data_IF_129288344670
#
_entry.id   IF_129288344670
#
_cell.length_a   1.000
_cell.length_b   1.000
_cell.length_c   1.000
_cell.angle_alpha   90.00
_cell.angle_beta   90.00
_cell.angle_gamma   90.00
#
_symmetry.space_group_name_H-M   'P 1'
#
loop_
_entity.id
_entity.type
_entity.pdbx_description
1 polymer ?
#
# COMPACT_ATOMS: atom_id res chain seq x y z
N UNK A 1 23.85 34.13 -15.80
CA UNK A 1 24.59 34.83 -14.43
C UNK A 1 24.23 34.25 -13.60
N UNK A 2 25.06 34.03 -12.82
CA UNK A 2 25.19 32.87 -10.90
C UNK A 2 24.84 34.13 -9.97
N UNK A 3 24.02 33.48 -9.33
CA UNK A 3 23.50 34.01 -7.30
C UNK A 3 22.71 33.51 -7.40
N UNK A 4 22.22 32.47 -6.51
CA UNK A 4 22.53 32.69 -5.22
C UNK A 4 21.39 33.63 -4.22
N UNK A 5 20.44 32.13 -3.93
CA UNK A 5 19.61 32.86 -2.81
C UNK A 5 19.30 31.46 -2.27
N UNK A 6 20.23 31.18 -0.93
CA UNK A 6 19.95 30.28 0.16
C UNK A 6 19.61 30.83 1.39
N UNK A 7 18.85 29.98 2.17
CA UNK A 7 18.46 30.56 3.44
C UNK A 7 16.90 31.30 3.91
N UNK A 8 16.36 29.74 4.02
CA UNK A 8 15.08 30.23 4.90
C UNK A 8 14.56 28.46 4.78
N UNK A 9 15.43 27.94 6.34
CA UNK A 9 15.17 26.79 7.28
C UNK A 9 15.39 27.26 8.77
N UNK A 10 14.76 27.50 9.56
CA UNK A 10 14.64 27.64 10.78
C UNK A 10 14.61 26.00 11.34
N UNK A 11 14.29 25.74 12.79
CA UNK A 11 15.52 24.58 13.20
C UNK A 11 14.42 23.54 13.95
N UNK A 12 14.25 22.88 13.04
CA UNK A 12 13.44 21.53 13.45
C UNK A 12 14.60 20.37 12.94
N UNK A 13 16.02 19.61 13.28
CA UNK A 13 16.14 18.67 12.72
C UNK A 13 17.56 18.50 13.47
N UNK A 14 17.50 19.47 15.03
CA UNK A 14 18.53 18.93 15.99
C UNK A 14 18.53 17.66 16.94
N UNK A 15 17.41 17.07 16.39
CA UNK A 15 16.89 15.86 17.66
C UNK A 15 17.06 14.01 17.05
N UNK A 16 17.85 14.13 15.73
CA UNK A 16 18.00 12.71 15.34
C UNK A 16 19.10 12.60 14.88
N UNK A 17 20.35 13.45 15.01
CA UNK A 17 21.80 13.09 14.85
C UNK A 17 22.58 12.44 15.93
N UNK A 18 22.29 11.60 16.97
CA UNK A 18 23.11 10.77 17.65
C UNK A 18 22.82 9.03 17.33
N UNK A 19 22.61 8.86 16.45
CA UNK A 19 23.24 7.04 16.47
C UNK A 19 23.80 7.13 15.31
N UNK A 20 25.06 6.39 14.96
CA UNK A 20 25.45 6.02 13.90
C UNK A 20 26.82 6.73 13.70
N UNK A 21 27.91 6.58 14.55
CA UNK A 21 29.20 6.95 14.33
C UNK A 21 29.78 5.58 14.08
N UNK A 22 30.30 5.05 12.87
CA UNK A 22 31.71 4.21 13.10
C UNK A 22 31.82 3.60 11.59
N UNK A 23 33.42 3.94 10.82
CA UNK A 23 33.98 3.48 10.26
C UNK A 23 34.20 4.84 9.38
N UNK A 24 35.51 5.21 8.60
CA UNK A 24 35.85 5.83 7.79
C UNK A 24 36.85 4.25 7.02
N UNK A 25 37.40 4.33 6.01
CA UNK A 25 38.55 3.72 5.18
C UNK A 25 37.82 4.40 3.62
N UNK A 26 39.22 4.70 2.78
CA UNK A 26 38.81 5.20 1.15
C UNK A 26 38.96 4.33 0.43
N UNK A 27 37.73 4.17 -1.01
CA UNK A 27 38.54 3.99 -2.04
C UNK A 27 38.96 4.86 -3.07
N UNK A 28 39.59 4.01 -3.63
CA UNK A 28 40.32 4.80 -4.65
C UNK A 28 39.03 5.02 -6.05
N UNK A 29 39.45 5.77 -7.15
CA UNK A 29 38.53 6.16 -8.34
C UNK A 29 39.37 5.05 -9.58
N UNK A 30 38.85 4.51 -10.08
CA UNK A 30 39.49 3.77 -11.47
C UNK A 30 38.98 5.06 -12.41
N UNK A 31 40.46 5.19 -13.75
CA UNK A 31 40.48 5.97 -14.58
C UNK A 31 39.38 6.28 -15.65
N UNK A 32 38.62 7.02 -16.27
CA UNK A 32 38.26 7.27 -17.65
C UNK A 32 38.98 6.36 -18.72
N UNK A 33 38.67 5.51 -19.81
CA UNK A 33 39.12 5.58 -20.96
C UNK A 33 37.80 6.24 -22.00
N UNK A 34 38.72 6.80 -23.21
CA UNK A 34 37.83 7.47 -24.05
C UNK A 34 37.49 6.00 -25.09
N UNK A 35 36.28 6.41 -25.52
CA UNK A 35 35.88 5.76 -26.95
C UNK A 35 35.89 6.68 -28.14
N UNK A 36 36.50 5.93 -29.26
CA UNK A 36 35.92 7.23 -30.53
C UNK A 36 34.73 6.61 -31.25
N UNK A 37 34.34 7.82 -31.78
CA UNK A 37 33.35 7.13 -32.75
C UNK A 37 33.58 8.47 -34.23
N UNK A 38 33.62 8.36 -34.87
CA UNK A 38 31.97 7.68 -35.68
C UNK A 38 32.33 7.11 -37.42
N UNK A 39 31.37 6.53 -37.66
CA UNK A 39 31.24 6.42 -38.89
C UNK A 39 29.62 6.49 -39.30
N UNK A 40 29.43 7.18 -40.77
CA UNK A 40 27.85 7.48 -40.72
C UNK A 40 27.74 6.56 -42.29
N UNK A 41 26.18 6.40 -41.96
CA UNK A 41 25.00 6.75 -42.95
C UNK A 41 24.65 4.74 -43.69
N UNK A 42 23.70 4.56 -43.45
CA UNK A 42 22.60 4.34 -44.07
C UNK A 42 21.65 2.77 -44.74
N UNK A 43 20.57 2.37 -45.10
CA UNK A 43 20.10 1.65 -45.28
C UNK A 43 19.44 0.07 -44.56
N UNK A 44 18.53 0.56 -43.97
CA UNK A 44 17.44 -1.03 -43.53
C UNK A 44 16.61 -1.27 -44.90
N UNK A 45 16.24 -2.59 -44.24
CA UNK A 45 15.42 -2.99 -45.59
C UNK A 45 16.17 -3.36 -46.87
N UNK A 46 16.40 -4.86 -46.62
CA UNK A 46 16.43 -6.28 -47.31
C UNK A 46 17.14 -7.13 -47.64
N UNK A 47 16.54 -8.52 -47.10
CA UNK A 47 17.26 -9.82 -46.88
C UNK A 47 16.93 -10.62 -45.96
N UNK A 48 15.68 -10.71 -46.29
CA UNK A 48 14.75 -11.79 -46.17
C UNK A 48 15.84 -13.22 -46.02
N UNK A 49 15.13 -14.12 -44.65
CA UNK A 49 14.52 -15.19 -44.50
C UNK A 49 15.73 -16.61 -45.18
N UNK A 50 16.24 -17.34 -44.44
CA UNK A 50 16.15 -18.42 -44.26
C UNK A 50 17.04 -19.11 -43.13
N UNK A 51 16.58 -20.12 -42.24
CA UNK A 51 17.08 -21.11 -40.99
C UNK A 51 17.36 -20.02 -39.93
N UNK A 52 16.32 -20.60 -39.16
CA UNK A 52 15.64 -20.83 -37.46
C UNK A 52 14.67 -21.41 -37.83
N UNK A 53 14.74 -22.73 -37.28
CA UNK A 53 14.22 -23.49 -36.03
C UNK A 53 12.92 -23.37 -35.27
N UNK A 54 12.93 -24.64 -35.22
CA UNK A 54 10.79 -24.64 -35.07
C UNK A 54 11.08 -23.86 -33.65
N UNK A 55 10.05 -23.40 -33.32
CA UNK A 55 10.14 -22.39 -31.88
C UNK A 55 9.44 -23.39 -30.91
N UNK A 56 10.36 -23.59 -29.75
CA UNK A 56 9.93 -24.79 -28.68
C UNK A 56 8.99 -24.00 -28.17
N UNK A 57 7.44 -24.59 -27.98
CA UNK A 57 6.41 -24.05 -26.77
C UNK A 57 6.77 -23.20 -25.36
N UNK A 58 6.47 -22.11 -25.46
CA UNK A 58 6.82 -20.82 -24.96
C UNK A 58 6.28 -21.89 -23.45
N UNK A 59 6.72 -22.18 -22.36
CA UNK A 59 6.83 -22.70 -21.13
C UNK A 59 6.19 -21.71 -20.19
N UNK A 60 5.33 -22.07 -19.87
CA UNK A 60 4.18 -21.20 -19.45
C UNK A 60 4.37 -20.49 -18.13
N UNK A 61 5.01 -19.94 -17.74
CA UNK A 61 5.39 -19.42 -16.55
C UNK A 61 5.78 -17.77 -16.89
N UNK A 62 4.77 -17.10 -17.42
CA UNK A 62 5.04 -15.85 -17.70
C UNK A 62 3.92 -14.94 -16.78
N UNK A 63 2.59 -15.50 -17.06
CA UNK A 63 1.31 -14.99 -16.41
C UNK A 63 0.64 -15.48 -14.82
N UNK A 64 0.92 -15.96 -14.00
CA UNK A 64 0.59 -17.05 -12.87
C UNK A 64 0.67 -16.29 -11.48
N UNK A 65 1.53 -15.62 -11.14
CA UNK A 65 1.68 -15.12 -10.12
C UNK A 65 1.16 -13.73 -9.47
N UNK A 66 0.39 -13.53 -9.53
CA UNK A 66 -0.31 -11.89 -9.06
C UNK A 66 -0.96 -11.97 -7.58
N UNK A 67 -1.19 -11.17 -6.85
CA UNK A 67 -1.33 -10.76 -5.99
C UNK A 67 -1.10 -12.49 -4.87
N UNK A 68 -2.22 -12.98 -4.22
CA UNK A 68 -1.81 -14.05 -2.97
C UNK A 68 -1.93 -15.38 -3.52
N UNK A 69 -1.68 -15.59 -4.79
CA UNK A 69 -1.40 -16.64 -5.18
C UNK A 69 -0.37 -17.93 -4.90
N UNK A 70 0.90 -16.96 -5.00
CA UNK A 70 2.26 -17.34 -4.27
C UNK A 70 1.89 -17.38 -3.11
N UNK A 71 1.26 -16.53 -2.36
CA UNK A 71 1.18 -16.70 -0.38
C UNK A 71 0.40 -18.05 -0.31
N UNK A 72 -0.99 -18.63 -1.27
CA UNK A 72 -1.78 -19.58 -0.85
C UNK A 72 -0.67 -20.77 -1.11
N UNK A 73 -0.13 -21.11 -2.07
CA UNK A 73 0.84 -22.01 -2.45
C UNK A 73 2.01 -22.39 -1.66
N UNK A 74 2.69 -21.17 -0.96
CA UNK A 74 3.42 -21.37 0.23
C UNK A 74 3.07 -21.79 1.86
N UNK A 75 1.22 -21.27 1.52
CA UNK A 75 1.05 -22.10 2.43
C UNK A 75 0.41 -23.41 2.96
N UNK A 76 0.19 -23.90 1.46
CA UNK A 76 -0.08 -25.12 1.14
C UNK A 76 1.16 -26.25 1.50
N UNK A 77 2.41 -25.61 1.03
CA UNK A 77 3.53 -26.36 1.17
C UNK A 77 3.28 -26.61 2.69
N UNK A 78 3.33 -25.93 3.61
CA UNK A 78 3.43 -25.78 4.61
C UNK A 78 2.15 -26.77 5.57
N UNK A 79 1.25 -26.99 5.19
CA UNK A 79 0.22 -27.97 5.50
C UNK A 79 -1.42 -27.11 5.45
N UNK A 80 -1.58 -25.64 5.31
CA UNK A 80 -2.76 -25.35 5.18
C UNK A 80 -3.54 -25.68 3.94
N UNK A 81 -4.76 -25.85 3.36
CA UNK A 81 -5.98 -26.65 2.59
C UNK A 81 -6.71 -25.46 2.15
N UNK A 82 -6.86 -25.17 1.23
CA UNK A 82 -7.98 -24.38 0.48
C UNK A 82 -9.62 -25.06 0.93
N UNK A 83 -10.16 -24.14 1.03
CA UNK A 83 -11.57 -24.71 1.44
C UNK A 83 -11.75 -24.92 2.68
N UNK A 84 -10.55 -25.39 3.47
CA UNK A 84 -10.63 -26.55 4.90
C UNK A 84 -9.99 -25.47 5.78
N UNK A 85 -8.43 -25.59 5.78
CA UNK A 85 -7.95 -24.29 6.46
C UNK A 85 -7.77 -22.86 6.18
N UNK A 86 -7.77 -22.67 4.88
CA UNK A 86 -7.41 -22.10 4.08
C UNK A 86 -8.35 -21.49 3.43
N UNK A 87 -9.05 -19.78 3.71
CA UNK A 87 -10.00 -19.73 2.84
C UNK A 87 -10.01 -17.99 2.03
N UNK A 88 -10.33 -17.75 0.82
CA UNK A 88 -10.27 -16.49 0.85
C UNK A 88 -12.09 -15.71 0.61
N UNK A 89 -11.52 -14.38 1.54
CA UNK A 89 -12.75 -13.66 1.43
C UNK A 89 -12.86 -12.38 0.79
N UNK A 90 -13.02 -12.69 -0.99
CA UNK A 90 -13.43 -11.56 -1.49
C UNK A 90 -14.37 -10.49 -1.32
N UNK A 91 -13.98 -9.27 -1.91
CA UNK A 91 -14.77 -8.07 -1.52
C UNK A 91 -14.74 -7.14 -2.78
N UNK A 92 -15.87 -6.15 -2.63
CA UNK A 92 -16.12 -5.54 -4.00
C UNK A 92 -15.04 -4.08 -3.89
N UNK A 93 -13.87 -4.04 -4.16
CA UNK A 93 -12.96 -2.78 -3.86
C UNK A 93 -13.14 -1.41 -4.27
N UNK A 94 -14.38 -1.72 -5.14
CA UNK A 94 -14.86 -0.13 -5.65
C UNK A 94 -15.56 0.53 -4.22
N UNK A 95 -15.74 -0.47 -3.68
CA UNK A 95 -16.68 -0.02 -2.29
C UNK A 95 -15.82 0.18 -0.83
N UNK A 96 -16.22 1.05 0.18
CA UNK A 96 -15.53 1.83 0.99
C UNK A 96 -15.50 0.56 2.65
N UNK A 97 -15.19 0.72 3.66
CA UNK A 97 -15.41 -0.26 4.97
C UNK A 97 -16.60 0.72 5.71
N UNK A 98 -17.25 0.84 6.43
CA UNK A 98 -18.56 1.83 6.49
C UNK A 98 -17.81 2.46 7.62
N UNK A 99 -18.11 3.84 7.73
CA UNK A 99 -17.67 4.77 8.81
C UNK A 99 -18.78 4.89 9.68
N UNK A 100 -18.42 5.40 11.06
CA UNK A 100 -19.25 6.01 11.67
C UNK A 100 -20.80 7.01 11.15
N UNK A 101 -22.01 6.66 11.72
CA UNK A 101 -22.71 7.18 10.76
C UNK A 101 -23.42 7.55 9.43
N UNK A 102 -22.08 6.56 8.26
CA UNK A 102 -22.46 6.38 6.90
C UNK A 102 -22.18 4.56 7.11
N UNK A 103 -23.52 4.08 6.47
CA UNK A 103 -22.99 2.59 6.21
C UNK A 103 -22.81 2.45 4.55
N UNK A 104 -21.91 1.14 4.33
CA UNK A 104 -21.87 0.63 3.31
C UNK A 104 -22.82 -0.60 2.62
N UNK A 105 -24.03 -0.75 2.72
CA UNK A 105 -24.60 -2.02 2.48
C UNK A 105 -23.74 -2.81 1.71
N UNK A 106 -23.34 -2.65 1.14
CA UNK A 106 -22.23 -3.87 -0.29
C UNK A 106 -21.00 -4.41 1.38
N UNK A 107 -20.60 -3.82 1.85
CA UNK A 107 -19.86 -3.81 3.22
C UNK A 107 -20.26 -4.81 4.45
N UNK A 108 -21.59 -3.96 4.63
CA UNK A 108 -22.31 -4.68 5.61
C UNK A 108 -23.01 -6.18 5.04
N UNK A 109 -23.10 -6.16 4.16
CA UNK A 109 -23.08 -7.95 3.27
C UNK A 109 -21.95 -8.64 3.55
N UNK A 110 -20.87 -8.16 3.26
CA UNK A 110 -19.45 -8.97 2.86
C UNK A 110 -19.42 -9.08 4.50
N UNK A 111 -19.44 -8.10 5.85
CA UNK A 111 -19.07 -8.46 7.10
C UNK A 111 -19.73 -9.30 7.22
N UNK A 112 -21.51 -9.66 7.07
CA UNK A 112 -21.71 -10.61 7.45
C UNK A 112 -21.06 -11.90 6.85
N UNK A 113 -21.17 -11.93 5.62
CA UNK A 113 -20.10 -13.46 5.02
C UNK A 113 -19.03 -13.41 5.65
N UNK A 114 -18.35 -12.50 5.77
CA UNK A 114 -17.01 -12.77 6.93
C UNK A 114 -17.20 -13.41 8.17
N UNK A 115 -17.98 -13.07 9.10
CA UNK A 115 -18.43 -13.05 10.10
C UNK A 115 -18.84 -14.68 10.58
N UNK A 116 -19.56 -15.24 8.85
CA UNK A 116 -19.82 -16.93 9.12
C UNK A 116 -18.86 -17.50 8.87
N UNK A 117 -18.47 -16.94 7.66
CA UNK A 117 -17.02 -17.96 7.52
C UNK A 117 -16.15 -18.13 7.95
N UNK A 118 -15.71 -16.99 9.16
CA UNK A 118 -15.27 -17.46 10.43
C UNK A 118 -15.40 -18.14 11.54
N UNK A 119 -16.99 -17.96 11.67
CA UNK A 119 -17.84 -19.04 12.76
C UNK A 119 -17.62 -20.63 12.12
N UNK A 120 -17.91 -20.78 10.56
CA UNK A 120 -17.59 -21.94 9.68
C UNK A 120 -16.91 -22.75 9.54
N UNK A 121 -15.08 -22.25 10.11
CA UNK A 121 -14.04 -21.99 9.72
C UNK A 121 -13.20 -22.41 11.20
N UNK A 122 -13.91 -21.84 12.24
CA UNK A 122 -13.90 -22.24 13.86
C UNK A 122 -14.17 -23.78 14.11
N UNK A 123 -15.39 -23.81 13.92
CA UNK A 123 -16.14 -25.10 14.06
C UNK A 123 -15.86 -26.36 13.53
N UNK A 124 -15.49 -25.97 12.37
CA UNK A 124 -14.53 -27.61 11.66
C UNK A 124 -12.95 -28.12 12.05
N UNK A 125 -12.93 -27.63 12.54
CA UNK A 125 -11.44 -27.26 13.96
C UNK A 125 -11.63 -28.74 14.38
N UNK A 126 -12.84 -29.95 14.25
CA UNK A 126 -12.69 -31.34 15.11
C UNK A 126 -13.23 -31.03 16.62
N UNK A 127 -14.08 -30.13 16.95
CA UNK A 127 -14.46 -29.65 18.49
C UNK A 127 -13.80 -28.79 19.43
N UNK A 128 -12.62 -28.58 18.74
CA UNK A 128 -11.44 -27.47 19.59
C UNK A 128 -11.85 -26.22 19.48
N UNK A 129 -13.08 -25.41 18.63
CA UNK A 129 -13.17 -24.35 17.99
C UNK A 129 -12.13 -23.38 18.20
N UNK A 130 -11.63 -23.61 17.14
CA UNK A 130 -9.94 -22.57 16.89
C UNK A 130 -10.14 -21.22 16.32
N UNK A 131 -10.12 -20.55 16.95
CA UNK A 131 -9.85 -19.04 16.46
C UNK A 131 -9.21 -19.15 15.22
N UNK A 132 -9.32 -17.94 14.38
CA UNK A 132 -8.64 -17.71 13.09
C UNK A 132 -7.53 -16.51 12.95
N UNK A 133 -6.53 -17.26 12.23
CA UNK A 133 -5.70 -15.89 11.70
C UNK A 133 -6.52 -14.61 10.84
N UNK A 134 -6.67 -14.12 11.00
CA UNK A 134 -7.52 -12.65 9.96
C UNK A 134 -6.26 -11.83 9.53
N UNK A 135 -5.69 -12.29 7.47
CA UNK A 135 -5.05 -12.01 6.77
C UNK A 135 -5.48 -10.78 5.96
N UNK A 136 -5.08 -9.58 6.16
CA UNK A 136 -4.96 -8.84 4.84
C UNK A 136 -3.74 -7.92 4.52
N UNK A 137 -3.73 -7.96 3.12
CA UNK A 137 -2.38 -6.99 2.45
C UNK A 137 -3.10 -5.39 1.83
N UNK A 138 -2.51 -4.65 1.57
CA UNK A 138 -2.99 -3.08 1.18
C UNK A 138 -4.29 -3.14 1.73
N UNK A 139 -5.19 -2.34 1.06
CA UNK A 139 -6.19 -2.27 1.32
C UNK A 139 -7.20 -3.29 1.68
N UNK A 140 -6.59 -4.57 1.27
CA UNK A 140 -7.03 -5.88 2.50
C UNK A 140 -7.05 -6.25 3.79
N UNK A 141 -5.92 -5.17 3.98
CA UNK A 141 -5.39 -5.03 5.73
C UNK A 141 -6.28 -3.97 6.20
N UNK A 142 -6.55 -3.12 5.65
CA UNK A 142 -7.36 -1.85 6.27
C UNK A 142 -8.77 -2.75 6.23
N UNK A 143 -9.33 -3.14 5.07
CA UNK A 143 -10.84 -3.86 5.06
C UNK A 143 -10.77 -5.16 6.41
N UNK A 144 -9.82 -5.87 7.07
CA UNK A 144 -9.76 -6.84 7.87
C UNK A 144 -9.66 -5.86 9.38
N UNK A 145 -8.81 -5.34 9.43
CA UNK A 145 -8.99 -4.03 10.65
C UNK A 145 -10.52 -3.19 10.77
N UNK A 146 -11.18 -3.02 9.95
CA UNK A 146 -12.51 -2.17 9.73
C UNK A 146 -13.86 -3.51 9.71
N UNK A 147 -13.13 -4.35 9.96
CA UNK A 147 -14.34 -5.53 9.91
C UNK A 147 -14.07 -5.95 11.46
N UNK A 148 -13.35 -6.41 12.25
CA UNK A 148 -12.83 -6.59 13.44
C UNK A 148 -13.45 -5.60 14.07
N UNK A 149 -12.88 -4.30 13.87
CA UNK A 149 -13.22 -3.00 14.34
C UNK A 149 -15.03 -3.06 14.45
N UNK A 150 -15.60 -3.83 13.99
CA UNK A 150 -17.07 -3.25 13.52
C UNK A 150 -17.78 -4.74 14.45
N UNK A 151 -16.86 -5.43 14.79
CA UNK A 151 -17.49 -6.66 15.97
C UNK A 151 -18.02 -6.73 17.05
N UNK A 152 -18.66 -7.19 17.58
CA UNK A 152 -18.69 -7.55 19.13
C UNK A 152 -17.58 -7.51 19.83
N UNK A 153 -16.96 -6.78 20.63
CA UNK A 153 -15.64 -7.36 21.69
C UNK A 153 -15.87 -9.24 22.14
N UNK A 154 -16.81 -9.19 22.72
CA UNK A 154 -17.18 -11.03 23.21
C UNK A 154 -16.98 -11.89 21.45
N UNK A 155 -17.34 -11.45 20.83
CA UNK A 155 -17.33 -12.14 19.65
C UNK A 155 -15.43 -11.84 19.06
N UNK A 156 -14.77 -10.86 18.58
CA UNK A 156 -13.39 -11.11 18.60
C UNK A 156 -12.87 -11.29 19.28
N UNK A 157 -13.00 -11.40 20.36
CA UNK A 157 -12.50 -12.27 21.35
C UNK A 157 -11.99 -13.94 21.32
N UNK A 158 -13.49 -14.50 21.46
CA UNK A 158 -14.00 -15.68 20.73
C UNK A 158 -13.16 -16.50 19.41
N UNK A 159 -13.12 -15.55 18.65
CA UNK A 159 -13.16 -16.03 17.13
C UNK A 159 -11.74 -15.53 16.66
N UNK A 160 -11.62 -14.28 16.80
CA UNK A 160 -10.10 -13.79 15.75
C UNK A 160 -8.68 -14.20 17.27
N UNK A 161 -7.97 -14.77 16.40
CA UNK A 161 -6.46 -15.43 16.69
C UNK A 161 -5.29 -13.63 16.70
N UNK A 162 -4.83 -13.51 15.74
CA UNK A 162 -4.72 -12.21 15.35
C UNK A 162 -4.77 -11.99 13.99
N UNK A 163 -4.65 -10.23 13.94
CA UNK A 163 -4.73 -9.95 12.80
C UNK A 163 -3.41 -10.10 12.24
N UNK A 164 -3.39 -10.28 10.77
CA UNK A 164 -1.85 -10.30 10.12
C UNK A 164 -2.19 -9.16 8.91
N UNK A 165 -1.27 -8.08 8.92
CA UNK A 165 -1.77 -7.04 8.54
C UNK A 165 -0.17 -6.59 7.87
N UNK A 166 -0.42 -6.64 6.43
CA UNK A 166 0.62 -6.40 5.43
C UNK A 166 0.69 -5.22 4.56
N UNK A 167 1.66 -4.28 4.96
CA UNK A 167 1.43 -3.00 3.80
C UNK A 167 -0.09 -2.43 4.04
N UNK A 168 -0.96 -2.36 4.87
CA UNK A 168 -2.43 -1.94 5.16
C UNK A 168 -3.19 -0.72 4.57
N UNK A 169 -1.49 -0.12 4.19
CA UNK A 169 -2.57 1.42 3.98
C UNK A 169 -2.36 1.32 2.49
N UNK A 170 -3.23 2.47 2.05
CA UNK A 170 -3.34 2.85 0.49
C UNK A 170 -2.71 3.91 0.41
N UNK A 171 -2.41 4.20 -0.93
CA UNK A 171 -1.41 5.49 -1.60
C UNK A 171 -2.43 6.64 -2.44
N UNK A 172 -3.07 7.52 -1.76
CA UNK A 172 -4.34 8.01 -2.18
C UNK A 172 -4.02 9.11 -3.46
N UNK A 173 -3.13 9.66 -3.50
CA UNK A 173 -2.81 11.15 -4.07
C UNK A 173 -2.51 10.77 -5.93
N UNK A 174 -1.32 10.15 -5.77
CA UNK A 174 -0.81 9.88 -6.65
C UNK A 174 -1.84 9.21 -7.78
N UNK A 175 -2.04 8.03 -7.15
CA UNK A 175 -3.09 7.36 -8.40
C UNK A 175 -4.13 8.24 -8.61
N UNK A 176 -4.64 9.01 -7.39
CA UNK A 176 -5.81 9.56 -8.20
C UNK A 176 -5.68 10.81 -9.10
N UNK A 177 -4.81 11.48 -8.73
CA UNK A 177 -4.15 12.45 -9.50
C UNK A 177 -3.75 12.16 -11.07
N UNK A 178 -2.83 11.52 -10.99
CA UNK A 178 -1.82 10.56 -12.22
C UNK A 178 -2.47 9.21 -13.19
N UNK A 179 -3.24 9.00 -12.26
CA UNK A 179 -3.83 7.80 -12.79
C UNK A 179 -3.19 6.75 -11.67
N UNK A 180 -3.54 5.12 -11.91
CA UNK A 180 -3.62 3.99 -10.85
C UNK A 180 -3.01 2.85 -12.14
N UNK A 181 -1.80 2.15 -12.00
CA UNK A 181 -1.72 0.76 -12.18
C UNK A 181 -2.19 -0.86 -11.36
N UNK A 182 -2.77 -0.14 -10.45
CA UNK A 182 -3.16 -1.18 -9.40
C UNK A 182 -3.86 -2.11 -9.68
N UNK A 183 -4.82 -1.86 -10.98
CA UNK A 183 -5.39 -2.72 -11.78
C UNK A 183 -5.17 -2.95 -13.19
N UNK A 184 -4.58 -4.19 -13.58
CA UNK A 184 -3.59 -4.30 -14.85
C UNK A 184 -5.34 -4.65 -16.27
N UNK A 185 -5.46 -3.56 -17.04
CA UNK A 185 -6.33 -3.80 -17.96
C UNK A 185 -5.57 -3.87 -19.43
N UNK A 186 -5.30 -4.95 -20.08
CA UNK A 186 -4.75 -4.53 -21.29
C UNK A 186 -5.09 -3.82 -22.45
N UNK A 187 -3.85 -2.67 -22.71
CA UNK A 187 -4.58 -1.54 -23.92
C UNK A 187 -4.58 -0.73 -23.21
N UNK A 188 -4.49 -0.32 -21.87
CA UNK A 188 -5.28 0.89 -20.79
C UNK A 188 -3.75 1.22 -20.41
N UNK A 189 -3.63 2.67 -20.13
CA UNK A 189 -2.83 3.25 -19.31
C UNK A 189 -3.54 3.80 -18.18
N UNK A 190 -2.37 4.15 -16.70
CA UNK A 190 -2.54 4.82 -15.78
C UNK A 190 -4.09 5.60 -15.90
N UNK A 191 -3.62 6.40 -16.54
CA UNK A 191 -4.06 7.91 -17.45
C UNK A 191 -5.41 7.92 -17.46
N UNK A 192 -6.16 6.00 -18.83
CA UNK A 192 -7.21 6.29 -19.52
C UNK A 192 -8.14 5.40 -17.99
N UNK A 193 -7.28 4.71 -17.50
CA UNK A 193 -8.34 3.97 -16.48
C UNK A 193 -8.60 5.19 -15.11
N UNK A 194 -7.78 6.53 -14.82
CA UNK A 194 -8.12 7.14 -13.96
C UNK A 194 -9.58 7.59 -13.75
N UNK A 195 -10.63 7.54 -14.75
CA UNK A 195 -11.90 8.09 -14.55
C UNK A 195 -12.37 6.90 -14.24
N UNK A 196 -12.06 5.58 -14.28
CA UNK A 196 -12.74 4.36 -13.36
C UNK A 196 -12.46 4.63 -12.32
N UNK A 197 -10.80 4.68 -11.65
CA UNK A 197 -10.40 4.54 -10.41
C UNK A 197 -10.99 5.46 -9.61
N UNK A 198 -11.45 6.88 -10.14
CA UNK A 198 -11.74 8.45 -9.15
C UNK A 198 -13.07 8.08 -8.95
N UNK A 199 -13.77 7.04 -9.79
CA UNK A 199 -15.21 6.47 -9.14
C UNK A 199 -15.55 5.74 -8.31
N UNK A 200 -14.02 4.98 -7.66
CA UNK A 200 -13.96 4.00 -6.64
C UNK A 200 -14.30 4.83 -5.25
N UNK A 201 -14.58 4.41 -4.41
CA UNK A 201 -15.21 4.72 -2.90
C UNK A 201 -13.65 4.88 -1.92
N UNK A 202 -13.02 3.58 -2.79
CA UNK A 202 -11.53 3.57 -1.97
C UNK A 202 -10.42 3.99 -2.82
N UNK A 203 -10.74 4.76 -3.64
CA UNK A 203 -9.64 5.60 -4.02
C UNK A 203 -9.66 7.07 -3.65
N UNK A 204 -11.03 7.42 -3.17
CA UNK A 204 -11.36 8.66 -1.73
C UNK A 204 -11.05 8.43 -0.90
N UNK A 205 -11.23 7.45 0.09
CA UNK A 205 -11.62 7.33 1.68
C UNK A 205 -10.04 7.22 2.52
N UNK A 206 -8.92 6.86 1.39
CA UNK A 206 -7.68 6.88 1.67
C UNK A 206 -7.17 8.15 1.59
N UNK A 207 -7.53 9.32 0.84
CA UNK A 207 -7.01 10.80 1.43
C UNK A 207 -6.12 10.67 2.32
N UNK A 208 -4.82 11.53 2.01
CA UNK A 208 -3.87 12.20 3.24
C UNK A 208 -4.95 12.76 4.64
N UNK A 209 -4.60 12.35 5.43
CA UNK A 209 -4.83 13.03 6.88
C UNK A 209 -4.25 14.42 7.13
N UNK A 210 -4.52 15.51 7.67
CA UNK A 210 -3.99 16.57 7.72
C UNK A 210 -3.24 16.17 9.25
N UNK A 211 -3.65 15.38 10.04
CA UNK A 211 -2.82 14.56 11.40
C UNK A 211 -1.72 14.42 11.61
N UNK A 212 -1.73 13.70 9.86
CA UNK A 212 -0.14 13.07 9.65
C UNK A 212 0.50 13.74 8.91
N UNK A 213 0.12 14.38 7.88
CA UNK A 213 0.75 15.34 6.64
C UNK A 213 0.99 16.90 7.13
N UNK A 214 0.33 17.44 8.08
CA UNK A 214 0.04 18.74 8.30
C UNK A 214 -0.11 19.40 6.86
N UNK A 215 1.14 20.69 6.91
CA UNK A 215 1.20 21.70 6.14
C UNK A 215 1.71 21.30 4.78
N UNK A 216 2.43 20.21 4.62
CA UNK A 216 3.28 19.51 3.61
C UNK A 216 2.59 19.60 2.62
N UNK A 217 3.26 20.29 1.28
CA UNK A 217 2.82 20.15 -0.30
C UNK A 217 2.86 19.07 -0.57
N UNK A 218 1.67 18.15 -1.23
CA UNK A 218 1.72 16.85 -1.93
C UNK A 218 1.19 17.33 -3.07
N UNK A 219 0.22 18.01 -3.36
CA UNK A 219 0.73 18.84 -4.96
C UNK A 219 1.19 19.49 -5.25
N UNK A 220 1.79 20.11 -5.87
CA UNK A 220 2.44 21.40 -5.80
C UNK A 220 2.16 21.70 -7.89
N UNK A 221 2.04 23.36 -7.56
CA UNK A 221 1.34 23.44 -9.56
C UNK A 221 1.89 25.07 -9.55
N UNK A 222 1.67 25.42 -10.50
CA UNK A 222 2.12 26.65 -10.81
C UNK A 222 1.77 28.12 -10.02
N UNK A 223 0.65 27.68 -10.06
CA UNK A 223 -0.33 28.57 -9.08
C UNK A 223 -1.02 28.19 -7.72
N UNK A 224 -1.07 26.75 -7.18
CA UNK A 224 -1.11 26.56 -5.90
C UNK A 224 -0.50 25.21 -5.58
N UNK A 225 -0.14 25.53 -4.27
CA UNK A 225 0.01 24.18 -3.36
C UNK A 225 -1.03 23.74 -2.82
N UNK A 226 -1.12 21.94 -3.01
CA UNK A 226 -2.15 21.55 -2.25
C UNK A 226 -1.63 20.78 -1.02
N UNK A 227 -1.79 21.10 0.11
CA UNK A 227 -1.64 19.95 1.60
C UNK A 227 -2.98 19.11 1.48
N UNK A 228 -2.58 18.43 3.08
CA UNK A 228 -4.06 17.34 3.23
C UNK A 228 -4.70 18.27 3.59
N UNK A 229 -4.62 19.91 3.91
CA UNK A 229 -5.90 20.49 4.16
C UNK A 229 -6.93 20.64 3.47
N UNK A 230 -6.13 20.47 2.21
CA UNK A 230 -6.89 21.31 0.81
C UNK A 230 -7.33 20.77 -0.63
N UNK A 231 -7.58 19.34 0.00
CA UNK A 231 -8.05 17.70 -0.45
C UNK A 231 -8.90 18.25 -1.23
N UNK A 232 -10.33 18.93 -0.82
CA UNK A 232 -10.93 19.17 -2.03
C UNK A 232 -11.35 19.90 -2.96
N UNK A 233 -10.28 21.06 -2.71
CA UNK A 233 -10.02 21.88 -3.78
C UNK A 233 -9.07 21.20 -4.92
N UNK A 234 -8.00 20.24 -4.69
CA UNK A 234 -7.80 19.58 -5.26
C UNK A 234 -8.54 18.57 -6.22
N UNK A 235 -9.83 17.94 -5.29
CA UNK A 235 -10.26 17.01 -5.85
C UNK A 235 -11.19 17.80 -7.14
N UNK A 236 -11.60 19.33 -7.01
CA UNK A 236 -12.35 20.42 -7.62
C UNK A 236 -10.94 20.74 -8.71
N UNK A 237 -9.81 20.80 -8.62
CA UNK A 237 -8.88 21.07 -9.69
C UNK A 237 -8.26 20.29 -10.54
N UNK A 238 -8.74 18.87 -10.16
CA UNK A 238 -8.26 17.94 -11.42
C UNK A 238 -9.47 17.42 -11.75
N UNK A 239 -10.46 18.15 -12.21
CA UNK A 239 -11.71 17.88 -12.54
C UNK A 239 -12.50 16.31 -12.22
N UNK A 240 -12.48 16.03 -10.62
CA UNK A 240 -12.91 15.57 -9.84
C UNK A 240 -14.27 16.23 -9.26
N UNK A 241 -14.93 17.14 -9.34
CA UNK A 241 -15.51 18.22 -8.41
C UNK A 241 -17.07 16.75 -7.68
N UNK A 242 -17.24 16.03 -8.47
CA UNK A 242 -17.97 14.85 -8.37
C UNK A 242 -17.84 14.29 -6.70
N UNK A 243 -16.37 14.10 -6.57
CA UNK A 243 -15.28 12.91 -5.10
C UNK A 243 -15.38 14.15 -4.18
N UNK A 244 -15.65 15.69 -4.10
CA UNK A 244 -16.05 16.36 -3.24
C UNK A 244 -16.61 15.80 -1.84
N UNK A 245 -18.25 15.67 -2.64
CA UNK A 245 -18.98 15.08 -1.13
C UNK A 245 -18.67 13.59 -0.63
N UNK A 246 -18.62 12.90 -1.05
CA UNK A 246 -18.02 11.44 -0.76
C UNK A 246 -16.84 11.75 0.01
N UNK A 247 -15.61 13.07 -0.11
CA UNK A 247 -14.41 12.94 0.36
C UNK A 247 -14.91 13.39 1.73
N UNK A 248 -15.87 14.73 1.88
CA UNK A 248 -16.52 15.56 3.17
C UNK A 248 -17.26 14.67 3.82
N UNK A 249 -17.85 13.58 3.11
CA UNK A 249 -18.97 12.88 3.86
C UNK A 249 -18.05 11.63 4.29
N UNK A 250 -17.16 10.81 3.74
CA UNK A 250 -16.61 9.78 4.31
C UNK A 250 -14.79 9.49 4.91
N UNK A 251 -13.91 10.84 4.56
CA UNK A 251 -12.79 10.56 4.90
C UNK A 251 -12.94 12.19 6.32
N UNK A 252 -13.33 13.23 6.52
CA UNK A 252 -13.49 14.10 7.10
C UNK A 252 -13.44 13.50 8.67
N UNK A 253 -15.29 12.99 8.68
CA UNK A 253 -15.22 12.72 10.41
C UNK A 253 -14.09 11.55 10.56
N UNK A 254 -13.14 10.49 9.65
CA UNK A 254 -12.38 9.63 10.06
C UNK A 254 -11.37 10.25 10.66
N UNK A 255 -10.86 11.55 10.02
CA UNK A 255 -9.86 12.59 10.41
C UNK A 255 -10.01 13.18 11.71
N UNK A 256 -11.30 13.45 12.37
CA UNK A 256 -11.50 14.30 13.21
C UNK A 256 -12.02 13.02 14.71
N UNK A 257 -12.50 11.81 14.21
CA UNK A 257 -12.82 11.03 15.64
C UNK A 257 -11.50 10.17 16.02
N UNK A 258 -11.57 9.80 17.44
CA UNK A 258 -10.55 9.15 17.96
C UNK A 258 -10.08 7.71 17.22
N UNK A 259 -8.71 7.25 16.71
CA UNK A 259 -8.85 5.91 16.26
C UNK A 259 -9.48 4.78 17.57
N UNK A 260 -9.92 4.00 16.97
CA UNK A 260 -10.35 2.89 17.82
C UNK A 260 -9.12 1.61 17.79
N UNK A 261 -8.44 0.95 18.45
CA UNK A 261 -7.86 -0.21 18.46
C UNK A 261 -8.43 -0.90 18.77
N UNK A 262 -8.06 -2.16 17.58
CA UNK A 262 -8.98 -3.60 17.65
C UNK A 262 -9.00 -4.26 18.51
N UNK A 263 -8.40 -4.13 19.63
CA UNK A 263 -8.37 -5.00 20.81
C UNK A 263 -7.87 -6.54 20.90
N UNK A 264 -7.58 -6.80 19.89
CA UNK A 264 -6.69 -8.32 19.54
C UNK A 264 -5.47 -8.29 18.95
N UNK A 265 -4.76 -9.18 19.27
CA UNK A 265 -3.56 -9.50 18.61
C UNK A 265 -3.19 -8.47 16.77
N UNK A 266 -2.35 -7.90 17.01
CA UNK A 266 -2.27 -7.55 15.94
C UNK A 266 -0.76 -7.65 15.85
N UNK A 267 -0.30 -8.25 14.07
CA UNK A 267 1.25 -8.22 13.92
C UNK A 267 1.16 -7.37 12.25
N UNK A 268 1.80 -5.88 12.52
CA UNK A 268 1.87 -5.24 11.04
C UNK A 268 3.32 -5.30 10.42
N UNK A 269 3.16 -5.52 9.22
CA UNK A 269 4.56 -6.04 8.76
C UNK A 269 4.29 -4.56 7.46
N UNK A 270 5.45 -4.03 7.36
CA UNK A 270 5.65 -3.44 6.55
C UNK A 270 7.24 -2.81 5.64
N UNK A 271 6.90 -2.76 4.38
CA UNK A 271 8.08 -2.46 3.82
C UNK A 271 8.81 -1.16 4.47
N UNK A 272 9.99 -0.53 4.17
CA UNK A 272 10.81 0.47 4.45
C UNK A 272 12.07 0.60 3.44
N UNK A 273 12.58 2.03 3.44
CA UNK A 273 13.42 2.05 2.57
C UNK A 273 13.86 1.97 1.18
N UNK A 274 12.75 2.23 0.93
CA UNK A 274 12.40 2.74 -0.90
C UNK A 274 11.69 3.96 -1.27
N UNK A 275 12.15 4.56 -1.77
CA UNK A 275 11.83 5.30 -2.47
C UNK A 275 10.10 5.20 -2.86
N UNK A 276 10.06 6.63 -1.80
CA UNK A 276 8.40 6.56 -2.08
C UNK A 276 8.15 8.12 -2.05
N UNK A 277 6.58 8.52 -3.86
CA UNK A 277 6.16 9.50 -3.59
C UNK A 277 6.06 10.36 -2.83
N UNK A 278 6.46 11.34 -2.33
CA UNK A 278 5.94 12.92 -1.07
C UNK A 278 4.98 13.85 -1.36
N UNK A 279 5.90 14.01 -3.03
CA UNK A 279 5.19 15.32 -3.92
C UNK A 279 5.32 15.15 -4.76
N UNK A 280 4.33 15.64 -5.86
CA UNK A 280 3.59 15.63 -7.31
C UNK A 280 3.99 16.96 -7.72
N UNK A 281 4.55 17.56 -8.54
CA UNK A 281 4.96 18.51 -9.13
C UNK A 281 4.35 18.54 -10.96
N UNK A 282 3.82 19.97 -10.78
CA UNK A 282 2.96 19.87 -12.25
C UNK A 282 2.90 21.05 -12.46
N UNK A 283 4.33 21.86 -13.15
CA UNK A 283 4.51 22.82 -13.59
C UNK A 283 3.75 23.66 -14.68
N UNK A 284 2.84 22.92 -14.95
CA UNK A 284 1.90 23.50 -16.27
C UNK A 284 0.23 23.45 -15.83
N UNK A 285 0.54 23.04 -14.47
CA UNK A 285 -1.00 22.55 -13.83
C UNK A 285 -1.43 21.91 -14.50
N UNK A 286 -0.79 21.08 -15.58
CA UNK A 286 -1.40 19.99 -16.37
C UNK A 286 -1.62 18.77 -16.07
N UNK A 287 -2.49 17.97 -15.04
CA UNK A 287 -2.60 16.50 -14.31
C UNK A 287 -2.61 15.39 -15.38
N UNK A 288 -2.84 15.54 -16.88
CA UNK A 288 -2.60 14.91 -17.67
C UNK A 288 -1.12 13.97 -18.27
N UNK A 289 -0.55 15.08 -17.32
CA UNK A 289 1.25 14.98 -18.14
C UNK A 289 1.74 14.30 -16.80
N UNK A 290 3.06 13.35 -16.62
CA UNK A 290 3.77 12.69 -15.65
C UNK A 290 4.21 13.89 -14.99
N UNK A 291 4.09 13.69 -13.44
CA UNK A 291 4.51 15.08 -12.42
C UNK A 291 6.09 14.52 -12.57
N UNK A 292 6.58 15.29 -12.05
CA UNK A 292 7.88 15.41 -11.49
C UNK A 292 7.69 14.68 -10.01
N UNK A 293 8.62 13.99 -9.39
CA UNK A 293 8.15 13.22 -8.25
C UNK A 293 9.32 13.93 -7.37
N UNK A 294 8.98 14.40 -5.73
CA UNK A 294 10.04 13.85 -5.24
C UNK A 294 10.00 12.76 -4.27
N UNK A 295 10.71 11.92 -3.92
CA UNK A 295 10.64 11.15 -2.87
C UNK A 295 11.47 11.23 -1.89
N UNK A 296 10.73 10.62 -0.70
CA UNK A 296 11.48 10.27 0.63
C UNK A 296 11.28 8.48 0.47
N UNK A 297 10.99 8.29 2.32
CA UNK A 297 11.33 6.81 2.58
C UNK A 297 9.76 6.52 2.86
N UNK A 298 9.90 4.90 2.54
CA UNK A 298 8.71 4.45 2.57
C UNK A 298 8.37 2.74 2.12
N UNK A 299 7.71 2.29 1.59
CA UNK A 299 7.53 0.85 0.84
C UNK A 299 7.15 1.15 -0.79
N UNK A 300 7.37 1.99 -1.32
CA UNK A 300 7.55 2.50 -2.52
C UNK A 300 5.98 2.89 -3.03
N UNK A 301 4.99 2.89 -2.31
CA UNK A 301 3.86 3.45 -2.35
C UNK A 301 3.43 4.39 -1.23
N UNK A 302 3.16 3.80 -0.05
CA UNK A 302 3.19 4.55 1.38
C UNK A 302 4.34 5.20 2.17
N UNK A 303 3.93 6.36 2.23
CA UNK A 303 5.27 7.13 2.81
C UNK A 303 5.27 6.48 4.20
N UNK A 304 6.68 6.14 5.14
CA UNK A 304 6.93 6.23 6.19
C UNK A 304 6.19 6.79 7.26
N UNK A 305 6.37 8.07 6.77
CA UNK A 305 5.22 9.03 7.98
C UNK A 305 3.94 7.98 8.50
N UNK A 306 3.19 7.71 7.17
CA UNK A 306 1.86 7.07 7.66
C UNK A 306 1.63 5.77 8.22
N UNK A 307 2.86 4.80 7.53
CA UNK A 307 3.10 3.90 8.74
C UNK A 307 3.58 3.94 10.23
N UNK A 308 4.24 4.97 10.61
CA UNK A 308 4.65 5.43 11.58
C UNK A 308 3.39 5.74 12.63
N UNK A 309 3.13 6.54 12.47
CA UNK A 309 1.33 6.92 12.66
C UNK A 309 0.44 6.07 12.68
N UNK A 310 0.12 5.41 11.89
CA UNK A 310 -0.56 3.95 12.33
C UNK A 310 -0.44 3.28 13.83
N UNK A 311 1.40 2.91 13.40
CA UNK A 311 1.38 2.08 14.77
C UNK A 311 1.78 3.15 15.76
N UNK A 312 1.80 4.52 16.19
CA UNK A 312 1.92 5.21 17.36
C UNK A 312 0.28 5.03 17.68
N UNK A 313 -0.71 5.59 16.82
CA UNK A 313 -2.20 5.36 17.23
C UNK A 313 -2.69 3.67 17.44
N UNK A 314 -1.90 2.68 16.85
CA UNK A 314 -2.41 1.64 17.57
C UNK A 314 -1.94 1.25 19.03
N UNK A 315 -0.85 1.60 19.32
CA UNK A 315 0.39 1.49 20.69
C UNK A 315 -0.84 2.67 21.46
N UNK A 316 -1.54 3.71 21.05
CA UNK A 316 -1.89 4.83 21.85
C UNK A 316 -2.64 4.20 23.14
N UNK A 317 -3.53 2.90 22.92
CA UNK A 317 -4.31 2.00 23.50
C UNK A 317 -3.46 1.35 24.50
N UNK A 318 -3.28 1.35 25.88
CA UNK A 318 -2.51 0.12 26.45
C UNK A 318 -2.75 -1.51 26.76
N UNK A 319 -4.05 -1.22 26.19
CA UNK A 319 -4.07 -2.62 26.22
C UNK A 319 -4.05 -3.41 24.56
N UNK A 320 -3.79 -2.64 23.57
CA UNK A 320 -3.49 -2.83 22.52
C UNK A 320 -2.00 -2.76 22.04
N UNK A 321 -1.42 -1.79 22.75
CA UNK A 321 0.41 -1.61 23.09
C UNK A 321 1.07 -3.38 23.18
N UNK A 322 0.42 -3.80 24.21
CA UNK A 322 0.78 -5.12 24.69
C UNK A 322 0.48 -6.06 23.73
N UNK A 323 -0.31 -6.31 22.57
CA UNK A 323 -0.64 -7.16 21.39
C UNK A 323 -0.29 -6.79 20.79
N UNK A 324 0.48 -5.62 20.56
CA UNK A 324 0.65 -5.28 18.79
C UNK A 324 2.50 -5.26 18.61
N UNK A 325 2.87 -6.11 17.66
CA UNK A 325 3.75 -6.15 16.52
C UNK A 325 3.88 -5.33 15.76
N UNK A 326 5.01 -4.92 15.83
CA UNK A 326 5.30 -3.61 14.16
C UNK A 326 6.59 -4.41 13.52
N UNK A 327 6.93 -4.87 12.09
CA UNK A 327 7.82 -5.63 11.66
C UNK A 327 8.04 -4.41 9.91
N UNK A 328 9.65 -4.24 10.41
CA UNK A 328 9.78 -3.43 9.29
C UNK A 328 10.92 -3.99 8.55
N UNK A 329 10.58 -4.64 6.62
CA UNK A 329 11.17 -4.92 6.32
C UNK A 329 11.76 -4.11 5.32
N UNK A 330 13.06 -3.90 5.50
CA UNK A 330 14.25 -3.27 4.67
C UNK A 330 14.25 -2.97 2.97
N UNK A 331 13.93 -2.96 2.19
CA UNK A 331 14.06 -3.17 1.02
C UNK A 331 12.66 -3.78 0.18
N UNK A 332 11.96 -3.86 1.01
CA UNK A 332 10.66 -4.72 0.44
C UNK A 332 9.46 -3.79 -0.17
N UNK A 333 9.17 -4.20 -1.24
CA UNK A 333 8.05 -3.07 -1.81
C UNK A 333 6.48 -3.45 -1.59
N UNK A 334 5.67 -2.38 -1.81
CA UNK A 334 4.25 -2.63 -1.54
C UNK A 334 3.60 -3.78 -1.57
N UNK A 335 3.35 -4.08 -3.30
CA UNK A 335 2.93 -4.63 -3.46
C UNK A 335 3.49 -6.12 -3.38
N UNK A 336 4.56 -6.02 -3.15
CA UNK A 336 6.01 -7.43 -3.51
C UNK A 336 6.17 -8.35 -2.37
N UNK A 337 6.05 -7.19 -1.11
CA UNK A 337 5.82 -8.17 0.43
C UNK A 337 5.32 -9.57 0.19
N UNK A 338 4.36 -10.01 -0.68
CA UNK A 338 3.66 -11.40 -0.45
C UNK A 338 3.58 -11.96 -1.41
N UNK A 339 5.01 -11.73 -2.40
CA UNK A 339 5.18 -12.31 -3.82
C UNK A 339 7.16 -12.60 -3.07
N UNK A 340 7.65 -11.74 -3.65
CA UNK A 340 9.08 -11.53 -3.14
C UNK A 340 9.18 -12.59 -2.17
N UNK A 341 10.54 -13.61 -2.74
CA UNK A 341 11.01 -14.54 -2.03
C UNK A 341 11.35 -14.46 -0.36
N UNK A 342 11.99 -14.07 -0.14
CA UNK A 342 12.83 -13.15 0.97
C UNK A 342 11.48 -12.64 1.94
N UNK A 343 10.82 -11.80 1.16
CA UNK A 343 9.83 -11.25 1.85
C UNK A 343 8.64 -11.66 2.52
N UNK A 344 8.36 -12.38 1.86
CA UNK A 344 7.14 -13.76 1.80
C UNK A 344 7.52 -14.51 2.93
N UNK A 345 8.53 -15.15 2.69
CA UNK A 345 9.28 -15.95 3.84
C UNK A 345 9.17 -15.42 5.23
N UNK A 346 9.26 -14.54 5.29
CA UNK A 346 9.06 -13.46 6.57
C UNK A 346 7.82 -13.44 6.80
N UNK A 347 6.92 -13.17 6.23
CA UNK A 347 5.24 -12.63 6.40
C UNK A 347 4.72 -14.08 6.39
N UNK A 348 5.26 -15.20 5.92
CA UNK A 348 4.97 -16.65 6.66
C UNK A 348 5.30 -17.11 8.08
N UNK A 349 6.66 -16.55 7.92
CA UNK A 349 7.28 -17.05 9.79
C UNK A 349 6.43 -16.41 10.34
N UNK A 350 5.95 -14.81 10.65
CA UNK A 350 4.86 -14.51 11.32
C UNK A 350 3.54 -15.28 11.42
N UNK A 351 2.74 -15.27 10.27
CA UNK A 351 2.07 -15.97 10.29
C UNK A 351 1.87 -17.61 10.89
N UNK A 352 2.73 -18.60 10.67
CA UNK A 352 3.19 -19.61 11.98
C UNK A 352 3.16 -19.17 13.20
N UNK A 353 3.87 -18.09 13.21
CA UNK A 353 4.47 -18.06 14.96
C UNK A 353 2.90 -17.72 15.42
N UNK A 354 2.48 -16.39 14.66
CA UNK A 354 0.81 -16.36 15.15
C UNK A 354 -0.20 -17.43 15.76
N UNK A 355 0.40 -18.69 14.76
CA UNK A 355 -0.69 -20.09 14.82
C UNK A 355 -0.25 -20.99 15.95
N UNK A 356 1.17 -20.48 16.49
CA UNK A 356 1.83 -21.32 17.54
C UNK A 356 1.14 -20.86 19.06
N UNK A 357 1.14 -19.35 19.21
CA UNK A 357 0.43 -18.20 20.58
C UNK A 357 -0.69 -18.87 20.52
#
# INVERSE_FOLDING_TARGET
>A
MVRAVGELLGPARARLRAVLHGADEPRQRPRRQRLPEPARRRDARAQLRLLHGIPEEPTSHLYRDWCLEILRHELERIGYRDGNTLFGAPYDLRHAPPVTGQPSQVYTRYFRRLMALIEDASKKSNGQHRKVILFGHSFGGMVALEFVRSTPMAWRQKYIKPLVLVAPLLEPVKNFVSGSDLLYVPTTTPLSLRPMWRSFESAIVNFPSPAVFGDTPLVITERRNYSAHDMEDLLAAVGSGGGVEPFRRRVLPRTRHYFQAPMVPVTCINGVGNETPEQLVYWESDFDAAPEVAYGDGDGSINLISILTFEEEMRRQPGQEKQFKSIKLHGAKHGTIVTDEWALKRVIQEILEANRV
#
